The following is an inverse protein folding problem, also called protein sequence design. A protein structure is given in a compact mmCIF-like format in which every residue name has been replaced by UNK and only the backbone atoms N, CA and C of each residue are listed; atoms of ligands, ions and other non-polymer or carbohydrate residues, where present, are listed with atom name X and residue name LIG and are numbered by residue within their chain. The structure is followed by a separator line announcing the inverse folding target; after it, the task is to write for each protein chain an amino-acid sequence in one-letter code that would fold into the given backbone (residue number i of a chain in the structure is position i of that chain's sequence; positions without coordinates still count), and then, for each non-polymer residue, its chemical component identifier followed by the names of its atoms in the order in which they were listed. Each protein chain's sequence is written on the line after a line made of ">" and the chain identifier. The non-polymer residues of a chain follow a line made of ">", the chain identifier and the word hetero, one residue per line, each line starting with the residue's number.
data_IF_128303922927
#
_entry.id   IF_128303922927
#
_cell.length_a   1.000
_cell.length_b   1.000
_cell.length_c   1.000
_cell.angle_alpha   90.00
_cell.angle_beta   90.00
_cell.angle_gamma   90.00
#
_symmetry.space_group_name_H-M   'P 1'
#
loop_
_entity.id
_entity.type
_entity.pdbx_description
1 polymer ?
#
# COMPACT_ATOMS: atom_id res chain seq x y z
N UNK A 1 -5.17 18.07 25.26
CA UNK A 1 -4.75 16.87 24.08
C UNK A 1 -4.31 17.66 23.18
N UNK A 2 -2.90 16.95 22.31
CA UNK A 2 -2.29 17.30 21.52
C UNK A 2 -2.23 16.59 20.17
N UNK A 3 -3.11 16.39 18.62
CA UNK A 3 -3.07 15.24 18.01
C UNK A 3 -1.88 15.97 17.07
N UNK A 4 -1.34 14.89 16.80
CA UNK A 4 0.36 15.22 15.89
C UNK A 4 0.02 13.73 14.75
N UNK A 5 0.14 13.71 13.19
CA UNK A 5 0.09 13.49 12.02
C UNK A 5 1.54 12.85 11.97
N UNK A 6 1.99 11.59 11.40
CA UNK A 6 3.27 11.28 11.64
C UNK A 6 3.15 10.50 9.74
N UNK A 7 4.42 11.04 8.92
CA UNK A 7 4.43 10.24 7.67
C UNK A 7 5.41 9.38 7.87
N UNK A 8 5.25 8.33 7.28
CA UNK A 8 6.18 6.84 7.71
C UNK A 8 6.87 6.01 6.29
N UNK A 9 7.56 6.14 6.16
CA UNK A 9 8.25 4.88 5.05
C UNK A 9 8.76 3.79 5.78
N UNK A 10 8.41 2.54 5.12
CA UNK A 10 8.92 1.26 5.64
C UNK A 10 9.52 0.24 4.35
N UNK A 11 9.95 -0.77 4.89
CA UNK A 11 10.46 -2.32 4.04
C UNK A 11 9.23 -2.95 4.73
N UNK A 12 8.19 -3.50 4.07
CA UNK A 12 7.38 -4.54 4.67
C UNK A 12 7.90 -5.86 5.01
N UNK A 13 9.01 -6.41 4.36
CA UNK A 13 9.44 -8.03 4.09
C UNK A 13 9.43 -8.49 5.54
N UNK A 14 10.30 -7.93 6.74
CA UNK A 14 10.02 -8.75 7.90
C UNK A 14 8.81 -8.35 9.08
N UNK A 15 8.07 -8.06 8.35
CA UNK A 15 6.56 -8.08 8.95
C UNK A 15 5.60 -8.29 8.43
N UNK A 16 4.27 -8.49 9.42
CA UNK A 16 3.38 -9.68 9.07
C UNK A 16 2.29 -8.43 9.13
N UNK A 17 2.46 -7.01 8.47
CA UNK A 17 1.54 -6.12 7.72
C UNK A 17 1.75 -4.64 9.25
N UNK A 18 1.38 -4.23 8.41
CA UNK A 18 0.64 -2.70 9.62
C UNK A 18 0.07 -2.78 10.49
N UNK A 19 -1.25 -3.45 10.88
CA UNK A 19 -1.99 -3.86 11.57
C UNK A 19 -1.33 -4.56 13.10
N UNK A 20 -1.62 -4.54 13.86
CA UNK A 20 -1.32 -5.22 15.37
C UNK A 20 -2.21 -6.87 15.15
N UNK A 21 -1.41 -7.58 15.44
CA UNK A 21 -2.07 -8.93 15.22
C UNK A 21 -1.26 -9.99 16.54
N UNK A 22 -2.25 -11.03 16.97
CA UNK A 22 -2.21 -11.50 17.75
C UNK A 22 -0.39 -12.02 18.00
N UNK A 23 -0.15 -12.45 16.92
CA UNK A 23 1.34 -13.10 16.52
C UNK A 23 1.82 -12.16 15.24
N UNK A 24 3.41 -12.70 15.46
CA UNK A 24 4.26 -11.66 14.61
C UNK A 24 4.45 -10.30 15.27
N UNK A 25 5.43 -9.57 14.12
CA UNK A 25 5.77 -8.37 14.84
C UNK A 25 5.08 -7.24 13.64
N UNK A 26 4.50 -6.21 13.99
CA UNK A 26 3.58 -5.09 12.95
C UNK A 26 4.60 -4.06 13.01
N UNK A 27 4.37 -2.98 11.96
CA UNK A 27 4.73 -2.24 11.89
C UNK A 27 4.40 -0.81 13.02
N UNK A 28 2.50 -0.76 13.16
CA UNK A 28 1.95 -0.16 13.85
C UNK A 28 2.52 -0.43 15.08
N UNK A 29 3.25 -1.54 15.42
CA UNK A 29 3.29 -1.96 17.18
C UNK A 29 4.45 -1.40 17.72
N UNK A 30 5.85 -1.78 16.70
CA UNK A 30 7.16 -1.34 16.76
C UNK A 30 7.22 0.59 16.80
N UNK A 31 6.04 1.02 16.48
CA UNK A 31 6.23 2.77 16.20
C UNK A 31 5.50 2.96 17.37
N UNK A 32 4.60 2.46 17.96
CA UNK A 32 3.82 2.54 18.65
C UNK A 32 4.39 2.48 20.18
N UNK A 33 5.02 1.29 20.35
CA UNK A 33 5.93 1.13 21.31
C UNK A 33 7.15 2.47 21.50
N UNK A 34 7.75 2.33 20.10
CA UNK A 34 9.23 3.60 20.39
C UNK A 34 8.57 4.97 20.83
N UNK A 35 7.02 5.53 19.99
CA UNK A 35 6.50 6.55 20.61
C UNK A 35 6.58 6.84 22.49
N UNK A 36 5.72 5.49 22.70
CA UNK A 36 5.64 5.46 24.12
C UNK A 36 7.12 5.81 24.90
N UNK A 37 8.00 4.73 24.55
CA UNK A 37 9.27 5.01 25.32
C UNK A 37 9.94 6.44 25.74
N UNK A 38 9.84 6.95 24.06
CA UNK A 38 10.33 8.25 24.20
C UNK A 38 9.46 9.37 24.63
N UNK A 39 8.42 9.36 24.19
CA UNK A 39 7.12 10.30 25.14
C UNK A 39 6.96 10.02 26.81
N UNK A 40 7.17 9.01 27.11
CA UNK A 40 6.96 8.52 28.34
C UNK A 40 5.53 7.90 29.01
N UNK A 41 4.92 8.12 27.81
CA UNK A 41 3.09 8.05 28.27
C UNK A 41 2.37 6.92 27.17
N UNK A 42 1.58 6.28 27.31
CA UNK A 42 0.94 5.31 26.44
C UNK A 42 0.13 6.09 25.58
N UNK A 43 1.22 5.76 24.03
CA UNK A 43 0.62 6.07 22.80
C UNK A 43 -0.36 5.08 22.10
N UNK A 44 -1.23 5.55 21.55
CA UNK A 44 -2.36 4.45 20.29
C UNK A 44 -1.88 5.13 18.52
N UNK A 45 -1.51 4.65 18.26
CA UNK A 45 -1.27 4.80 16.99
C UNK A 45 -2.76 4.49 15.89
N UNK A 46 -2.99 5.54 15.04
CA UNK A 46 -4.28 5.21 13.80
C UNK A 46 -3.68 5.42 12.72
N UNK A 47 -3.59 4.20 11.80
CA UNK A 47 -3.15 4.32 10.67
C UNK A 47 -3.88 4.73 9.72
N UNK A 48 -3.77 5.37 8.24
CA UNK A 48 -4.54 5.52 7.47
C UNK A 48 -5.22 4.80 6.60
N UNK A 49 -4.07 3.53 6.43
CA UNK A 49 -4.53 2.58 5.87
C UNK A 49 -3.53 1.21 5.98
N UNK A 50 -4.61 -0.15 5.89
CA UNK A 50 -3.58 -0.90 6.37
C UNK A 50 -2.89 -1.58 5.59
N UNK A 51 -1.26 -2.00 5.36
CA UNK A 51 -0.93 -3.20 4.35
C UNK A 51 -0.95 -3.99 4.87
N UNK A 52 -0.62 -5.00 3.75
CA UNK A 52 -0.43 -6.67 4.24
C UNK A 52 0.90 -6.87 4.69
N UNK A 53 1.26 -7.98 4.85
CA UNK A 53 2.66 -9.16 5.36
C UNK A 53 3.36 -8.58 3.83
N UNK A 54 4.33 -8.12 3.90
CA UNK A 54 5.59 -7.85 2.71
C UNK A 54 4.96 -6.88 1.92
N UNK A 55 4.40 -6.01 2.40
CA UNK A 55 3.86 -4.74 1.56
C UNK A 55 4.86 -3.49 2.09
N UNK A 56 5.01 -2.62 1.22
CA UNK A 56 6.08 -1.19 1.77
C UNK A 56 4.98 -0.83 1.87
N UNK A 57 5.77 0.97 2.50
CA UNK A 57 5.24 1.94 2.23
C UNK A 57 6.11 3.50 1.81
N UNK A 58 6.23 4.43 0.93
CA UNK A 58 6.61 5.83 1.17
C UNK A 58 6.31 6.59 1.41
N UNK A 59 4.90 6.66 1.52
CA UNK A 59 4.91 7.49 2.31
C UNK A 59 3.15 7.17 3.64
N UNK A 60 3.26 6.55 4.46
CA UNK A 60 2.04 6.11 4.97
C UNK A 60 1.55 6.95 5.87
N UNK A 61 0.40 7.21 6.06
CA UNK A 61 0.18 8.37 6.95
C UNK A 61 -0.43 7.82 8.24
N UNK A 62 -0.11 8.36 9.74
CA UNK A 62 -0.82 8.26 10.71
C UNK A 62 -1.06 8.95 11.48
N UNK A 63 -2.11 8.58 12.95
CA UNK A 63 -1.79 9.84 13.86
C UNK A 63 -1.93 9.65 15.35
N UNK A 64 -1.73 10.37 16.21
CA UNK A 64 -1.86 9.95 17.24
C UNK A 64 -2.03 11.33 18.58
N UNK A 65 -2.24 11.09 19.89
CA UNK A 65 -2.64 11.94 20.44
C UNK A 65 -1.63 12.14 22.11
N UNK A 66 -1.67 13.19 22.54
CA UNK A 66 -0.63 13.26 23.71
C UNK A 66 -0.76 14.06 24.49
N UNK A 67 -0.83 14.21 25.92
CA UNK A 67 -1.38 15.32 26.87
C UNK A 67 -0.71 16.28 26.68
N UNK A 68 0.88 16.35 26.57
CA UNK A 68 1.64 17.78 26.69
C UNK A 68 2.32 17.99 25.13
N UNK A 69 2.37 18.85 24.79
CA UNK A 69 2.84 19.69 23.68
C UNK A 69 4.28 19.21 23.76
N UNK A 70 4.73 18.83 22.33
CA UNK A 70 5.95 18.55 21.84
C UNK A 70 6.61 19.77 21.63
N UNK A 71 7.75 19.81 22.35
CA UNK A 71 8.79 21.18 22.50
C UNK A 71 9.27 20.84 21.07
N UNK A 72 10.27 20.04 20.89
CA UNK A 72 10.50 19.96 20.03
C UNK A 72 10.57 18.47 18.96
N UNK A 73 9.97 18.89 17.70
CA UNK A 73 9.06 17.84 16.84
C UNK A 73 10.44 17.36 16.23
N UNK A 74 11.31 18.33 15.92
CA UNK A 74 12.66 17.86 14.96
C UNK A 74 14.05 16.53 16.03
N UNK A 75 13.92 16.72 17.12
CA UNK A 75 14.61 15.91 18.12
C UNK A 75 13.86 14.90 18.46
N UNK A 76 12.81 14.96 18.13
CA UNK A 76 11.63 13.63 18.72
C UNK A 76 11.76 12.74 17.26
N UNK A 77 11.73 13.62 15.82
CA UNK A 77 11.87 12.35 14.78
C UNK A 77 13.76 12.13 14.57
N UNK A 78 14.10 13.11 15.68
CA UNK A 78 15.43 11.77 14.83
C UNK A 78 16.05 10.93 15.83
N UNK A 79 15.09 11.25 17.15
CA UNK A 79 15.44 9.91 18.40
C UNK A 79 14.56 9.08 18.15
N UNK A 80 13.12 8.76 17.40
CA UNK A 80 12.42 8.06 16.42
C UNK A 80 13.65 6.93 15.67
N UNK A 81 14.08 7.76 14.38
CA UNK A 81 14.64 7.47 13.55
C UNK A 81 15.71 6.21 13.90
N UNK A 82 16.84 6.75 15.31
CA UNK A 82 17.74 6.05 15.68
C UNK A 82 17.49 5.05 16.23
N UNK A 83 15.73 4.59 16.56
CA UNK A 83 15.47 3.56 17.23
C UNK A 83 14.68 2.28 15.73
N UNK A 84 14.08 3.12 14.86
CA UNK A 84 13.17 2.25 14.08
C UNK A 84 14.35 2.20 12.72
N UNK A 85 14.85 2.94 12.03
CA UNK A 85 15.67 2.77 11.09
C UNK A 85 16.68 1.40 10.94
N UNK A 86 16.77 1.03 11.99
CA UNK A 86 17.52 -0.49 12.06
C UNK A 86 16.60 -1.61 12.01
N UNK A 87 15.03 -0.95 12.07
CA UNK A 87 14.27 -2.23 11.91
C UNK A 87 13.52 -1.78 10.48
N UNK A 88 14.10 -1.23 9.77
CA UNK A 88 13.85 -0.65 8.27
C UNK A 88 12.36 0.06 8.14
N UNK A 89 12.08 1.46 9.24
CA UNK A 89 11.00 2.31 8.94
C UNK A 89 11.74 3.39 9.59
N UNK A 90 11.16 4.53 8.49
CA UNK A 90 11.63 6.04 8.65
C UNK A 90 10.26 6.34 9.15
N UNK A 91 10.46 7.36 9.65
CA UNK A 91 9.33 8.67 10.37
C UNK A 91 9.87 9.56 9.32
N UNK A 92 9.47 10.50 8.37
CA UNK A 92 9.22 11.23 7.26
C UNK A 92 9.32 12.39 7.83
N UNK A 93 8.40 12.69 8.88
CA UNK A 93 7.85 14.02 9.11
C UNK A 93 6.58 13.88 10.49
N UNK A 94 7.05 15.02 11.35
CA UNK A 94 5.49 14.83 12.42
C UNK A 94 4.90 16.40 12.24
N UNK A 95 3.77 16.49 12.06
CA UNK A 95 3.25 17.76 12.02
C UNK A 95 1.98 17.98 13.22
N UNK A 96 1.45 19.02 13.84
CA UNK A 96 0.42 19.12 14.67
C UNK A 96 -0.82 19.44 13.80
N UNK A 97 -1.85 18.51 13.97
CA UNK A 97 -2.83 18.43 13.47
C UNK A 97 -4.18 19.47 14.34
N UNK A 98 -5.01 19.94 13.91
CA UNK A 98 -6.40 19.63 14.49
C UNK A 98 -7.05 18.39 15.32
N UNK A 99 -7.99 18.67 16.23
CA UNK A 99 -8.24 17.51 17.06
C UNK A 99 -9.29 16.58 15.92
N UNK A 100 -9.86 17.43 15.51
CA UNK A 100 -11.00 16.64 14.37
C UNK A 100 -10.58 16.00 13.20
N UNK A 101 -9.12 16.06 12.78
CA UNK A 101 -7.83 15.08 11.91
C UNK A 101 -7.90 13.87 12.18
N UNK A 102 -8.61 13.07 11.30
CA UNK A 102 -8.38 11.37 11.07
C UNK A 102 -7.64 10.91 10.41
N UNK A 103 -6.31 10.32 10.65
CA UNK A 103 -5.36 9.72 9.59
C UNK A 103 -6.24 8.64 8.57
N UNK A 104 -7.37 8.34 9.33
CA UNK A 104 -8.08 7.66 7.96
C UNK A 104 -9.35 7.84 7.51
N UNK A 105 -10.13 8.54 8.01
CA UNK A 105 -11.21 9.06 7.92
C UNK A 105 -11.18 10.36 6.62
N UNK A 106 -10.29 11.37 7.46
CA UNK A 106 -10.14 12.47 6.66
C UNK A 106 -9.30 12.43 5.49
N UNK A 107 -8.68 11.28 5.29
CA UNK A 107 -8.16 11.35 3.71
C UNK A 107 -9.17 11.25 2.57
N UNK A 108 -9.22 11.65 1.38
CA UNK A 108 -9.43 11.90 0.28
C UNK A 108 -8.86 10.73 -0.78
N UNK A 109 -7.61 10.91 -0.65
CA UNK A 109 -7.45 9.89 -2.06
C UNK A 109 -6.26 8.89 -1.48
N UNK A 110 -5.45 7.79 -1.87
CA UNK A 110 -4.66 6.96 -1.26
C UNK A 110 -4.43 6.46 -3.15
N UNK A 111 -2.85 6.48 -3.45
CA UNK A 111 -2.33 5.99 -4.36
C UNK A 111 -1.20 5.07 -3.63
N UNK A 112 -1.46 3.49 -4.98
CA UNK A 112 -0.58 2.59 -4.54
C UNK A 112 0.29 2.08 -5.90
N UNK A 113 1.96 1.82 -5.93
CA UNK A 113 2.60 1.83 -6.31
C UNK A 113 3.03 0.63 -6.98
N UNK A 114 2.77 -0.28 -7.88
CA UNK A 114 3.33 -1.37 -8.07
C UNK A 114 4.37 -1.61 -9.02
N UNK A 115 5.81 -2.39 -8.51
CA UNK A 115 6.67 -1.96 -9.09
C UNK A 115 6.78 -3.76 -9.93
N UNK A 116 7.32 -3.31 -11.44
CA UNK A 116 7.65 -5.01 -11.73
C UNK A 116 8.97 -5.01 -12.65
N UNK A 117 10.07 -5.36 -12.47
CA UNK A 117 11.01 -5.88 -13.08
C UNK A 117 11.04 -6.51 -14.43
N UNK A 118 10.59 -6.69 -15.69
CA UNK A 118 10.14 -7.13 -16.48
C UNK A 118 11.48 -7.75 -17.32
N UNK A 119 12.78 -8.30 -17.13
CA UNK A 119 13.82 -9.05 -17.89
C UNK A 119 14.59 -10.19 -17.40
N UNK A 120 15.02 -11.08 -18.24
CA UNK A 120 15.31 -12.57 -18.03
C UNK A 120 16.01 -12.63 -16.44
N UNK A 121 16.86 -11.60 -16.02
CA UNK A 121 17.62 -11.86 -15.37
C UNK A 121 16.97 -10.79 -13.98
N UNK A 122 17.03 -11.56 -12.58
CA UNK A 122 16.47 -11.14 -11.41
C UNK A 122 17.28 -9.75 -11.14
N UNK A 123 16.59 -8.49 -10.24
CA UNK A 123 17.77 -7.47 -9.85
C UNK A 123 17.99 -8.18 -8.70
N UNK A 124 19.94 -7.80 -8.13
CA UNK A 124 19.71 -8.11 -7.05
C UNK A 124 19.89 -6.95 -5.86
N UNK A 125 19.73 -5.76 -6.38
CA UNK A 125 19.64 -4.27 -5.47
C UNK A 125 18.03 -4.69 -4.80
N UNK A 126 17.01 -4.68 -5.91
CA UNK A 126 15.79 -4.24 -5.60
C UNK A 126 15.01 -5.94 -4.91
N UNK A 127 15.92 -6.70 -4.69
CA UNK A 127 15.75 -8.41 -4.55
C UNK A 127 14.24 -8.16 -3.46
N UNK A 128 13.28 -8.31 -3.20
CA UNK A 128 11.98 -8.12 -2.41
C UNK A 128 11.42 -6.83 -2.79
N UNK A 129 11.94 -6.51 -3.11
CA UNK A 129 11.55 -4.73 -3.33
C UNK A 129 10.44 -4.71 -4.99
N UNK A 130 10.87 -5.75 -6.02
CA UNK A 130 9.29 -5.76 -6.99
C UNK A 130 9.24 -6.85 -7.69
N UNK A 131 8.48 -7.08 -8.28
CA UNK A 131 7.98 -8.37 -8.69
C UNK A 131 9.28 -8.45 -10.22
N UNK A 132 9.70 -10.01 -9.92
CA UNK A 132 10.64 -10.14 -11.24
C UNK A 132 9.49 -10.83 -11.98
N UNK A 133 9.58 -10.47 -13.62
CA UNK A 133 8.51 -11.50 -14.25
C UNK A 133 9.83 -11.34 -15.70
N UNK A 134 10.36 -13.01 -16.41
CA UNK A 134 11.22 -13.01 -17.28
C UNK A 134 10.62 -12.86 -18.27
N UNK A 135 9.11 -13.56 -18.71
CA UNK A 135 8.51 -13.50 -19.58
C UNK A 135 8.43 -11.74 -19.97
N UNK A 136 8.95 -11.44 -21.62
CA UNK A 136 8.39 -10.05 -22.09
C UNK A 136 6.99 -10.02 -21.71
N UNK A 137 6.66 -8.58 -21.35
CA UNK A 137 5.23 -8.44 -20.90
C UNK A 137 4.97 -7.42 -22.30
N UNK A 138 3.49 -7.73 -22.66
CA UNK A 138 2.92 -6.54 -23.79
C UNK A 138 2.21 -5.66 -23.46
N UNK A 139 2.85 -4.04 -23.20
CA UNK A 139 2.61 -3.05 -22.47
C UNK A 139 1.42 -2.47 -22.75
N UNK A 140 1.39 -2.65 -24.43
CA UNK A 140 0.03 -2.15 -25.02
C UNK A 140 -1.48 -2.52 -24.41
N UNK A 141 -0.86 -4.03 -24.24
CA UNK A 141 -2.39 -5.19 -23.60
C UNK A 141 -2.58 -4.65 -21.97
N UNK A 142 -1.48 -4.37 -21.40
CA UNK A 142 -1.62 -3.42 -19.90
C UNK A 142 -1.98 -2.60 -19.76
N UNK A 143 -1.69 -1.55 -20.67
CA UNK A 143 -2.42 -0.26 -20.77
C UNK A 143 -4.02 0.03 -21.39
N UNK A 144 -4.40 -0.89 -21.83
CA UNK A 144 -5.72 -1.13 -22.89
C UNK A 144 -6.41 -1.93 -21.58
N UNK A 145 -6.06 -2.77 -20.57
CA UNK A 145 -7.17 -3.45 -19.61
C UNK A 145 -6.77 -2.09 -18.25
N UNK A 146 -5.73 -1.76 -17.61
CA UNK A 146 -5.50 -0.48 -16.82
C UNK A 146 -6.81 0.46 -17.21
N UNK A 147 -6.79 0.64 -18.45
CA UNK A 147 -8.13 2.02 -18.84
C UNK A 147 -9.77 1.02 -17.99
N UNK A 148 -9.76 0.25 -18.46
CA UNK A 148 -11.06 -0.60 -18.02
C UNK A 148 -11.30 -0.99 -16.59
N UNK A 149 -10.57 -0.26 -15.77
CA UNK A 149 -10.36 -0.55 -13.82
C UNK A 149 -11.05 0.62 -14.02
N UNK A 150 -10.80 1.99 -14.34
CA UNK A 150 -10.88 3.08 -14.16
C UNK A 150 -12.73 3.28 -14.21
N UNK A 151 -13.11 3.84 -12.93
CA UNK A 151 -14.84 4.30 -13.02
C UNK A 151 -14.75 3.88 -11.49
N UNK A 152 -16.12 3.73 -11.36
CA UNK A 152 -17.01 2.91 -10.24
C UNK A 152 -17.47 1.69 -11.05
N UNK A 153 -16.49 0.58 -10.05
CA UNK A 153 -17.04 -0.67 -9.97
C UNK A 153 -17.58 -1.57 -9.03
N UNK A 154 -18.01 -2.88 -8.83
CA UNK A 154 -17.88 -3.73 -8.10
C UNK A 154 -16.38 -4.13 -8.22
N UNK A 155 -16.03 -4.57 -7.09
CA UNK A 155 -14.31 -5.33 -7.32
C UNK A 155 -15.10 -6.66 -6.46
N UNK A 156 -16.13 -7.12 -6.16
CA UNK A 156 -15.80 -8.39 -5.24
C UNK A 156 -14.86 -9.69 -5.96
N UNK A 157 -14.82 -9.56 -7.74
CA UNK A 157 -13.78 -10.30 -7.80
C UNK A 157 -12.16 -10.28 -7.36
N UNK A 158 -12.10 -8.93 -7.20
CA UNK A 158 -10.52 -8.37 -6.87
C UNK A 158 -10.43 -8.36 -5.21
N UNK A 159 -11.87 -8.92 -4.35
CA UNK A 159 -11.53 -8.44 -3.17
C UNK A 159 -11.08 -9.83 -2.39
N UNK A 160 -10.34 -9.47 -1.03
CA UNK A 160 -10.09 -11.04 -0.64
C UNK A 160 -11.25 -11.82 0.45
N UNK A 161 -11.27 -13.35 0.25
CA UNK A 161 -12.25 -13.59 1.17
C UNK A 161 -12.61 -13.33 2.83
N UNK A 162 -11.60 -12.89 3.19
CA UNK A 162 -11.16 -12.72 4.38
C UNK A 162 -11.29 -11.14 4.48
N UNK A 163 -11.97 -9.95 3.53
CA UNK A 163 -11.93 -8.75 3.60
C UNK A 163 -13.85 -8.36 4.14
N UNK A 164 -13.45 -7.63 5.31
CA UNK A 164 -14.35 -6.62 6.52
C UNK A 164 -15.48 -5.41 5.89
N UNK A 165 -15.20 -5.51 4.54
CA UNK A 165 -15.38 -4.44 4.42
C UNK A 165 -16.99 -4.41 3.70
N UNK A 166 -17.85 -3.33 3.74
CA UNK A 166 -19.02 -3.82 4.01
C UNK A 166 -20.10 -3.75 2.26
N UNK A 167 -19.23 -2.91 1.89
CA UNK A 167 -19.40 -2.88 0.40
C UNK A 167 -18.46 -3.10 -0.73
N UNK A 168 -18.71 -4.35 -1.77
CA UNK A 168 -17.06 -4.18 -2.84
C UNK A 168 -17.25 -2.83 -4.17
N UNK A 169 -17.77 -1.96 -3.77
CA UNK A 169 -18.12 -1.02 -5.07
C UNK A 169 -17.08 -0.08 -4.36
N UNK A 170 -16.16 0.18 -4.82
CA UNK A 170 -14.65 1.37 -5.42
C UNK A 170 -15.04 2.15 -6.92
N UNK A 171 -14.43 3.24 -6.53
CA UNK A 171 -14.34 4.25 -7.51
C UNK A 171 -12.32 4.36 -8.00
N UNK A 172 -12.08 3.76 -8.62
CA UNK A 172 -10.63 4.01 -9.04
C UNK A 172 -10.67 5.23 -9.93
N UNK A 173 -10.06 6.46 -9.57
CA UNK A 173 -9.73 7.88 -10.13
C UNK A 173 -8.87 7.82 -11.02
N UNK A 174 -7.95 6.61 -11.15
CA UNK A 174 -6.53 6.71 -12.29
C UNK A 174 -5.83 5.51 -12.00
N UNK A 175 -5.53 4.60 -12.95
CA UNK A 175 -4.58 3.67 -13.25
C UNK A 175 -3.88 4.11 -14.14
N UNK A 176 -2.31 4.36 -13.68
CA UNK A 176 -1.10 5.01 -14.91
C UNK A 176 -0.24 3.37 -15.03
N UNK A 177 -0.41 3.16 -16.27
CA UNK A 177 1.49 2.24 -16.40
C UNK A 177 2.20 2.75 -17.16
N UNK A 178 3.66 2.97 -16.86
CA UNK A 178 4.40 3.88 -16.53
C UNK A 178 5.82 2.64 -17.34
N UNK A 179 6.63 2.84 -17.99
CA UNK A 179 8.03 2.14 -18.68
C UNK A 179 9.60 2.65 -18.42
N UNK A 180 9.99 2.12 -17.40
CA UNK A 180 11.50 3.07 -17.61
C UNK A 180 12.24 1.73 -17.75
N UNK A 181 13.14 1.93 -18.64
CA UNK A 181 14.34 0.75 -18.97
C UNK A 181 13.34 -0.76 -19.74
N UNK A 182 13.57 -1.40 -18.11
CA UNK A 182 12.78 -2.26 -17.77
C UNK A 182 12.17 -2.89 -16.33
N UNK A 183 11.66 -1.84 -15.74
CA UNK A 183 10.94 -1.69 -14.52
C UNK A 183 9.62 -1.08 -15.50
N UNK A 184 8.60 -1.89 -15.28
CA UNK A 184 7.08 -1.24 -15.09
C UNK A 184 6.67 -1.02 -13.44
N UNK A 185 6.14 0.36 -13.68
CA UNK A 185 5.07 1.31 -12.72
C UNK A 185 3.58 0.81 -12.64
N UNK A 186 2.97 0.44 -12.03
CA UNK A 186 1.41 0.42 -12.11
C UNK A 186 0.86 1.42 -11.07
N UNK A 187 0.64 2.53 -11.16
CA UNK A 187 -0.04 3.20 -10.22
C UNK A 187 -1.36 3.45 -10.23
N UNK A 188 -2.10 2.76 -8.79
CA UNK A 188 -3.46 3.05 -8.77
C UNK A 188 -4.09 4.30 -7.89
N UNK A 189 -4.65 5.24 -7.99
CA UNK A 189 -5.85 5.91 -7.50
C UNK A 189 -7.04 5.92 -6.82
N UNK A 190 -7.79 5.94 -5.82
CA UNK A 190 -8.57 5.53 -5.26
C UNK A 190 -8.81 6.45 -3.78
N UNK A 191 -10.07 6.75 -3.27
CA UNK A 191 -10.26 7.61 -2.09
C UNK A 191 -10.18 5.78 -1.34
N UNK A 192 -10.14 4.89 -1.45
CA UNK A 192 -10.16 3.06 -1.10
C UNK A 192 -9.78 2.50 -1.74
N UNK A 193 -9.48 1.16 -1.34
CA UNK A 193 -9.40 -0.23 -1.25
C UNK A 193 -9.62 -1.32 -0.70
N UNK A 194 -10.07 -1.98 -1.32
CA UNK A 194 -10.40 -3.52 -0.72
C UNK A 194 -8.97 -4.11 -0.49
N UNK A 195 -9.27 -4.86 0.52
CA UNK A 195 -7.91 -6.14 0.82
C UNK A 195 -7.66 -6.90 -0.47
N UNK A 196 -6.35 -6.89 -0.87
CA UNK A 196 -5.92 -7.42 -2.05
C UNK A 196 -6.22 -7.00 -3.12
N UNK A 197 -7.37 -5.90 -3.35
CA UNK A 197 -7.59 -5.46 -4.70
C UNK A 197 -6.31 -4.90 -5.57
N UNK A 198 -5.29 -4.33 -4.93
CA UNK A 198 -4.36 -3.86 -5.82
C UNK A 198 -3.64 -5.34 -6.63
N UNK A 199 -3.64 -5.79 -5.46
CA UNK A 199 -2.32 -6.89 -6.24
C UNK A 199 -3.46 -8.32 -7.30
N UNK A 200 -4.13 -7.94 -6.74
CA UNK A 200 -5.40 -8.88 -7.41
C UNK A 200 -5.47 -8.46 -9.08
N UNK A 201 -5.85 -7.19 -8.65
CA UNK A 201 -6.19 -6.73 -10.83
C UNK A 201 -4.67 -6.34 -11.19
N UNK A 202 -3.61 -6.55 -10.55
CA UNK A 202 -2.06 -6.74 -10.91
C UNK A 202 -1.38 -8.11 -11.78
N UNK A 203 -2.01 -9.12 -10.76
CA UNK A 203 -1.89 -10.09 -11.32
C UNK A 203 -2.85 -10.78 -12.79
N UNK A 204 -3.81 -10.01 -12.61
CA UNK A 204 -4.73 -9.94 -14.08
C UNK A 204 -4.04 -9.36 -14.87
N UNK A 205 -3.46 -7.84 -14.86
CA UNK A 205 -2.97 -7.32 -16.07
C UNK A 205 -1.48 -8.04 -16.35
N UNK A 206 -1.24 -8.66 -15.54
CA UNK A 206 0.52 -9.70 -15.64
C UNK A 206 -0.26 -10.84 -16.54
N UNK A 207 -1.43 -11.68 -16.45
CA UNK A 207 -2.10 -12.27 -17.57
C UNK A 207 -2.54 -11.64 -18.87
N UNK A 208 -3.07 -10.86 -18.60
CA UNK A 208 -3.30 -10.02 -19.80
C UNK A 208 -1.97 -9.61 -20.87
N UNK A 209 -0.71 -9.09 -19.84
CA UNK A 209 0.13 -8.62 -20.75
C UNK A 209 0.86 -9.85 -21.46
N UNK A 210 1.42 -10.85 -20.66
CA UNK A 210 1.88 -12.38 -21.39
C UNK A 210 0.39 -12.95 -22.23
N UNK A 211 -0.21 -12.73 -22.93
CA UNK A 211 -1.52 -12.78 -23.63
C UNK A 211 -1.74 -14.18 -23.54
N UNK A 212 -2.23 -14.74 -21.98
CA UNK A 212 -2.62 -15.89 -21.67
C UNK A 212 -4.10 -15.59 -21.39
N UNK A 213 -4.61 -13.98 -21.96
CA UNK A 213 -6.07 -13.47 -21.32
C UNK A 213 -5.90 -12.47 -22.64
N UNK A 214 -6.93 -12.66 -23.58
CA UNK A 214 -7.52 -11.62 -24.35
C UNK A 214 -8.13 -10.72 -23.41
N UNK A 215 -7.91 -9.39 -23.80
CA UNK A 215 -8.95 -7.88 -23.54
C UNK A 215 -10.72 -8.21 -23.07
N UNK A 216 -11.23 -8.80 -24.15
CA UNK A 216 -12.62 -9.61 -23.75
C UNK A 216 -12.60 -10.53 -22.19
N UNK A 217 -11.78 -11.43 -22.51
CA UNK A 217 -11.74 -12.13 -21.17
C UNK A 217 -11.38 -11.20 -19.81
N UNK A 218 -10.26 -10.87 -19.90
CA UNK A 218 -10.22 -9.20 -19.03
C UNK A 218 -11.33 -8.69 -18.20
N UNK A 219 -11.85 -8.08 -19.42
CA UNK A 219 -13.21 -7.33 -19.25
C UNK A 219 -14.32 -8.04 -18.14
N UNK A 220 -14.47 -9.37 -18.99
CA UNK A 220 -15.37 -10.31 -18.46
C UNK A 220 -15.43 -10.70 -16.95
N UNK A 221 -13.90 -10.88 -16.58
CA UNK A 221 -13.38 -11.29 -15.46
C UNK A 221 -13.69 -9.93 -14.33
N UNK A 222 -13.81 -8.47 -15.07
CA UNK A 222 -14.28 -7.64 -13.91
C UNK A 222 -15.88 -7.56 -13.31
N UNK A 223 -16.32 -7.97 -14.27
CA UNK A 223 -18.21 -7.97 -14.56
C UNK A 223 -18.52 -9.11 -13.58
N UNK A 224 -17.74 -10.33 -13.70
CA UNK A 224 -18.14 -12.28 -13.33
C UNK A 224 -18.44 -11.65 -11.71
N UNK A 225 -17.68 -10.99 -10.88
CA UNK A 225 -18.15 -11.16 -9.67
C UNK A 225 -17.80 -12.02 -8.93
N UNK A 226 -16.76 -13.21 -9.75
CA UNK A 226 -15.91 -14.89 -9.34
C UNK A 226 -15.04 -14.65 -8.73
N UNK A 227 -14.28 -14.42 -7.28
CA UNK A 227 -12.85 -14.72 -7.35
C UNK A 227 -12.02 -15.81 -7.96
N UNK A 228 -12.67 -16.68 -8.03
CA UNK A 228 -12.18 -18.29 -8.09
C UNK A 228 -11.33 -18.21 -9.81
N UNK A 229 -11.89 -17.51 -10.67
CA UNK A 229 -11.97 -16.81 -11.93
C UNK A 229 -10.86 -16.37 -12.33
N UNK A 230 -10.07 -15.38 -11.36
CA UNK A 230 -9.08 -14.10 -10.88
C UNK A 230 -7.75 -14.68 -11.35
N UNK A 231 -6.90 -14.06 -12.04
CA UNK A 231 -5.15 -14.87 -11.80
C UNK A 231 -5.06 -14.26 -10.24
N UNK A 232 -4.10 -15.47 -9.81
CA UNK A 232 -3.50 -15.67 -8.40
C UNK A 232 -2.50 -13.64 -8.08
N UNK A 233 -2.94 -13.57 -6.82
CA UNK A 233 -2.76 -12.00 -6.66
C UNK A 233 -1.46 -11.87 -6.44
N UNK A 234 -0.72 -10.62 -7.29
CA UNK A 234 0.82 -10.55 -7.46
C UNK A 234 1.35 -10.06 -6.33
N UNK A 235 2.59 -10.49 -6.32
CA UNK A 235 3.47 -10.58 -4.89
C UNK A 235 3.56 -9.64 -4.02
N UNK A 236 3.50 -9.43 -2.45
CA UNK A 236 3.10 -8.26 -2.17
C UNK A 236 4.68 -7.49 -2.00
N UNK A 237 5.90 -8.17 -2.47
CA UNK A 237 7.20 -7.33 -2.25
C UNK A 237 7.12 -6.34 -3.48
N UNK A 238 6.07 -6.32 -4.48
CA UNK A 238 6.19 -5.19 -5.49
C UNK A 238 5.28 -4.05 -5.63
N UNK A 239 4.43 -4.02 -4.22
CA UNK A 239 3.30 -3.06 -3.68
C UNK A 239 3.50 -2.32 -2.72
N UNK A 240 3.75 -0.88 -2.90
CA UNK A 240 4.20 -0.01 -2.08
C UNK A 240 2.41 1.38 -2.13
N UNK A 241 2.57 1.18 -0.84
CA UNK A 241 1.46 2.31 -0.56
C UNK A 241 2.21 3.81 -0.51
N UNK A 242 1.96 4.43 -1.21
CA UNK A 242 2.89 5.79 -2.27
C UNK A 242 2.49 6.91 -1.25
N UNK A 243 1.26 7.01 -1.40
CA UNK A 243 1.16 8.53 -0.97
C UNK A 243 -1.04 8.54 -0.22
N UNK A 244 -0.96 9.41 0.61
CA UNK A 244 -2.26 9.51 1.07
C UNK A 244 -2.32 11.17 0.67
N UNK A 245 -3.43 11.68 0.67
CA UNK A 245 -4.06 12.81 0.46
C UNK A 245 -5.20 13.33 0.99
N UNK A 246 -5.12 14.45 1.79
CA UNK A 246 -6.04 15.16 2.99
C UNK A 246 -6.92 16.19 2.65
#
# INVERSE_FOLDING_TARGET
>A
MHRYQTLIEYLGTSFVGWQIQKKGISIQKTIQLTLTRLLKQKIILYGSGRTDSGVHALEQSAHFDIKNKIKNIEKLVKSLNFFLNPKMISIINIKKKNLNFHARHSAKERSYLYLIQNRISPSTINNKREWHIRKKLDLNLIKKGSKKLIGTHDFSTFRASNCNANSPIRTLNDVFVIKSKTQIKLKFKSKSFLKNQVRSMVGCLKYLGEKKWNLRKFENIIIMKDRKRVAPPAPACGLYLEKIIY
#
